data_IF_883352644302
#
_entry.id   IF_883352644302
#
_cell.length_a   1.000
_cell.length_b   1.000
_cell.length_c   1.000
_cell.angle_alpha   90.00
_cell.angle_beta   90.00
_cell.angle_gamma   90.00
#
_symmetry.space_group_name_H-M   'P 1'
#
loop_
_entity.id
_entity.type
_entity.pdbx_description
1 polymer ?
#
# COMPACT_ATOMS: atom_id res chain seq x y z
N UNK A 1 11.62 -10.45 -20.27
CA UNK A 1 10.26 -9.84 -19.44
C UNK A 1 9.64 -11.30 -18.74
N UNK A 2 9.20 -11.05 -18.07
CA UNK A 2 8.04 -12.67 -17.55
C UNK A 2 6.63 -12.78 -18.30
N UNK A 3 6.49 -13.46 -18.51
CA UNK A 3 5.14 -13.80 -19.91
C UNK A 3 4.52 -14.50 -19.30
N UNK A 4 4.57 -15.18 -18.22
CA UNK A 4 3.38 -15.95 -17.43
C UNK A 4 3.50 -15.85 -16.18
N UNK A 5 2.31 -15.70 -15.59
CA UNK A 5 2.42 -15.49 -13.91
C UNK A 5 1.46 -16.54 -13.42
N UNK A 6 1.79 -17.71 -12.54
CA UNK A 6 0.85 -18.76 -11.88
C UNK A 6 0.07 -18.10 -10.95
N UNK A 7 -1.49 -18.29 -10.88
CA UNK A 7 -2.31 -18.51 -9.71
C UNK A 7 -2.36 -18.92 -8.68
N UNK A 8 -2.37 -20.09 -9.54
CA UNK A 8 -2.73 -21.66 -8.45
C UNK A 8 -2.40 -22.66 -9.09
N UNK A 9 -1.67 -23.53 -8.36
CA UNK A 9 -1.07 -25.00 -8.86
C UNK A 9 -2.48 -25.84 -9.00
N UNK A 10 -3.69 -25.72 -9.21
CA UNK A 10 -5.19 -26.46 -8.86
C UNK A 10 -5.83 -26.15 -10.02
N UNK A 11 -6.43 -27.00 -10.69
CA UNK A 11 -7.09 -26.57 -11.87
C UNK A 11 -8.52 -26.29 -11.22
N UNK A 12 -8.71 -24.70 -10.77
CA UNK A 12 -9.89 -23.71 -10.09
C UNK A 12 -10.12 -22.69 -11.05
N UNK A 13 -11.80 -22.05 -10.94
CA UNK A 13 -12.21 -21.44 -11.68
C UNK A 13 -11.63 -19.57 -10.92
N UNK A 14 -11.05 -18.97 -11.72
CA UNK A 14 -10.74 -17.94 -11.56
C UNK A 14 -11.96 -16.89 -11.47
N UNK A 15 -12.42 -16.97 -10.05
CA UNK A 15 -13.41 -16.39 -9.92
C UNK A 15 -13.51 -15.25 -8.81
N UNK A 16 -14.80 -14.42 -8.66
CA UNK A 16 -14.85 -13.60 -7.35
C UNK A 16 -14.94 -14.66 -6.38
N UNK A 17 -14.83 -15.65 -6.14
CA UNK A 17 -14.37 -16.55 -5.04
C UNK A 17 -13.01 -17.08 -4.56
N UNK A 18 -12.77 -17.07 -5.82
CA UNK A 18 -10.68 -17.47 -5.46
C UNK A 18 -10.33 -15.94 -5.36
N UNK A 19 -10.56 -14.52 -5.85
CA UNK A 19 -10.16 -13.62 -5.10
C UNK A 19 -10.30 -13.34 -3.73
N UNK A 20 -11.58 -13.55 -3.18
CA UNK A 20 -12.39 -13.30 -1.93
C UNK A 20 -11.21 -14.36 -0.88
N UNK A 21 -11.00 -15.48 -1.49
CA UNK A 21 -10.27 -16.40 -0.49
C UNK A 21 -8.85 -16.08 -0.27
N UNK A 22 -8.08 -15.49 -1.68
CA UNK A 22 -7.13 -15.10 -1.44
C UNK A 22 -6.42 -14.02 -0.87
N UNK A 23 -7.48 -13.00 -0.93
CA UNK A 23 -7.24 -11.62 -0.40
C UNK A 23 -7.27 -11.82 1.36
N UNK A 24 -8.43 -12.88 1.39
CA UNK A 24 -8.87 -13.11 3.15
C UNK A 24 -7.46 -13.49 3.66
N UNK A 25 -6.70 -14.76 3.00
CA UNK A 25 -5.84 -15.13 3.33
C UNK A 25 -4.64 -14.12 3.89
N UNK A 26 -4.17 -13.27 2.67
CA UNK A 26 -3.69 -11.84 2.60
C UNK A 26 -3.79 -10.84 3.83
N UNK A 27 -5.63 -11.01 4.08
CA UNK A 27 -5.52 -10.15 5.52
C UNK A 27 -5.26 -10.92 7.04
N UNK A 28 -5.96 -12.08 6.97
CA UNK A 28 -5.68 -12.52 8.14
C UNK A 28 -3.76 -12.85 8.65
N UNK A 29 -3.14 -12.98 7.63
CA UNK A 29 -1.39 -12.73 7.90
C UNK A 29 -1.23 -11.86 9.02
N UNK A 30 -1.69 -10.36 7.96
CA UNK A 30 -1.80 -8.72 8.26
C UNK A 30 -2.62 -8.85 9.93
N UNK A 31 -3.52 -9.52 10.39
CA UNK A 31 -3.82 -9.80 11.50
C UNK A 31 -3.14 -10.65 11.99
N UNK A 32 -2.65 -11.42 12.01
CA UNK A 32 -1.78 -12.12 13.09
C UNK A 32 -0.59 -11.71 12.95
N UNK A 33 0.68 -11.28 12.38
CA UNK A 33 1.03 -10.35 12.77
C UNK A 33 1.10 -8.81 13.28
N UNK A 34 -0.08 -8.93 14.09
CA UNK A 34 -0.70 -7.63 14.42
C UNK A 34 -0.72 -6.18 13.78
N UNK A 35 -0.04 -6.42 12.47
CA UNK A 35 -0.20 -4.75 11.41
C UNK A 35 -1.49 -4.15 11.85
N UNK A 36 -2.32 -4.66 10.59
CA UNK A 36 -4.18 -4.49 10.44
C UNK A 36 -5.11 -4.33 11.97
N UNK A 37 -4.27 -5.17 13.00
CA UNK A 37 -4.95 -5.15 14.10
C UNK A 37 -4.42 -3.86 15.43
N UNK A 38 -3.69 -2.95 14.60
CA UNK A 38 -2.91 -2.45 15.53
C UNK A 38 -3.60 -1.18 15.74
N UNK A 39 -4.11 -0.29 16.81
CA UNK A 39 -4.45 0.70 17.35
C UNK A 39 -4.44 2.42 16.86
N UNK A 40 -2.70 2.07 17.08
CA UNK A 40 -2.06 3.11 16.38
C UNK A 40 -1.44 3.32 14.86
N UNK A 41 -2.23 2.34 14.04
CA UNK A 41 -1.75 1.76 12.82
C UNK A 41 -2.64 1.49 11.94
N UNK A 42 -2.92 2.39 10.57
CA UNK A 42 -3.97 2.20 9.90
C UNK A 42 -3.22 2.15 8.22
N UNK A 43 -1.75 2.26 8.23
CA UNK A 43 -1.00 2.25 7.34
C UNK A 43 -0.35 1.08 6.77
N UNK A 44 -0.74 0.29 6.09
CA UNK A 44 0.06 -1.09 5.50
C UNK A 44 0.14 -1.68 4.56
N UNK A 45 0.98 -2.47 3.87
CA UNK A 45 0.18 -3.32 2.41
C UNK A 45 -0.31 -4.22 3.03
N UNK A 46 -1.43 -4.91 2.43
CA UNK A 46 -1.89 -5.88 2.45
C UNK A 46 -1.95 -6.67 1.43
N UNK A 47 -1.80 -6.25 0.06
CA UNK A 47 -0.94 -7.43 -1.00
C UNK A 47 0.18 -7.21 -1.36
N UNK A 48 0.88 -8.24 -1.33
CA UNK A 48 2.05 -7.65 -1.65
C UNK A 48 2.81 -8.59 -2.69
N UNK A 49 1.94 -9.01 -4.26
CA UNK A 49 2.63 -9.70 -5.21
C UNK A 49 2.35 -10.95 -4.96
N UNK A 50 3.88 -11.55 -5.23
CA UNK A 50 4.03 -13.00 -4.94
C UNK A 50 4.37 -13.47 -3.56
N UNK A 51 4.42 -12.48 -2.86
CA UNK A 51 4.31 -12.97 -1.51
C UNK A 51 3.38 -13.35 -0.91
N UNK A 52 2.64 -12.86 -1.73
CA UNK A 52 0.99 -13.29 -0.73
C UNK A 52 0.13 -14.28 -2.22
N UNK A 53 1.21 -15.11 -2.92
CA UNK A 53 0.27 -15.73 -4.09
C UNK A 53 -0.53 -14.85 -4.66
N UNK A 54 -0.58 -13.76 -5.22
CA UNK A 54 -1.42 -12.51 -5.81
C UNK A 54 -0.12 -11.89 -6.84
N UNK A 55 0.32 -12.47 -7.30
CA UNK A 55 1.40 -12.48 -8.17
C UNK A 55 1.24 -10.83 -9.63
N UNK A 56 1.66 -9.83 -9.36
CA UNK A 56 1.23 -8.65 -10.01
C UNK A 56 0.19 -7.64 -9.43
N UNK A 57 -0.27 -7.92 -8.20
CA UNK A 57 -1.04 -7.38 -7.40
C UNK A 57 -1.12 -6.79 -6.23
N UNK A 58 -0.41 -5.42 -5.81
CA UNK A 58 -0.25 -4.52 -4.86
C UNK A 58 -1.47 -3.67 -4.40
N UNK A 59 -1.99 -3.86 -2.95
CA UNK A 59 -2.53 -2.97 -2.41
C UNK A 59 -2.47 -3.02 -0.92
N UNK A 60 -2.21 -1.53 -0.86
CA UNK A 60 -1.88 -0.36 0.21
C UNK A 60 -3.35 0.15 0.99
N UNK A 61 -2.89 0.06 2.19
CA UNK A 61 -4.12 0.42 2.95
C UNK A 61 -3.39 1.50 3.45
N UNK A 62 -4.37 2.80 3.46
CA UNK A 62 -4.18 4.00 3.99
C UNK A 62 -5.83 4.77 4.90
N UNK A 63 -5.48 4.62 6.16
CA UNK A 63 -6.54 4.57 7.13
C UNK A 63 -8.33 4.10 6.25
N UNK A 64 -9.08 4.84 5.75
CA UNK A 64 -10.14 3.65 5.09
C UNK A 64 -10.52 3.91 3.49
N UNK A 65 -9.10 3.73 2.90
CA UNK A 65 -8.97 4.34 1.15
C UNK A 65 -7.76 2.97 1.04
N UNK A 66 -8.39 1.64 0.12
CA UNK A 66 -7.23 0.99 -0.25
C UNK A 66 -6.97 1.63 -1.82
N UNK A 67 -5.05 1.60 -1.96
CA UNK A 67 -4.26 2.08 -2.86
C UNK A 67 -4.41 0.98 -3.76
N UNK A 68 -4.93 0.65 -5.60
CA UNK A 68 -4.71 -1.11 -5.58
C UNK A 68 -3.68 -0.48 -6.98
N UNK A 69 -2.91 -1.58 -7.00
CA UNK A 69 -1.92 -1.64 -8.03
C UNK A 69 -1.69 -2.88 -9.01
N UNK A 70 -2.11 -2.78 -10.76
CA UNK A 70 -2.42 -3.98 -11.06
C UNK A 70 -0.12 -3.78 -11.70
N UNK A 71 0.36 -5.06 -11.81
CA UNK A 71 1.57 -4.87 -12.66
C UNK A 71 1.32 -5.77 -13.30
N UNK A 72 0.45 -6.62 -14.19
CA UNK A 72 0.44 -7.77 -14.92
C UNK A 72 -1.45 -7.30 -15.88
N UNK A 73 -1.30 -7.63 -16.96
CA UNK A 73 -2.25 -7.73 -17.72
C UNK A 73 -3.58 -8.53 -17.18
N UNK A 74 -3.78 -9.27 -16.37
CA UNK A 74 -4.40 -10.29 -15.86
C UNK A 74 -4.97 -9.85 -14.86
N UNK A 75 -4.44 -8.95 -14.18
CA UNK A 75 -5.06 -7.88 -12.46
C UNK A 75 -5.31 -7.27 -12.98
N UNK A 76 -5.42 -6.27 -14.13
CA UNK A 76 -5.73 -5.30 -14.76
C UNK A 76 -7.27 -5.52 -15.05
N UNK A 77 -7.35 -6.64 -15.72
CA UNK A 77 -8.52 -7.26 -16.51
C UNK A 77 -9.61 -7.55 -14.97
N UNK A 78 -9.16 -8.27 -14.29
CA UNK A 78 -9.68 -8.49 -13.25
C UNK A 78 -9.87 -7.43 -12.00
N UNK A 79 -10.00 -6.12 -12.37
CA UNK A 79 -9.78 -5.56 -11.10
C UNK A 79 -11.30 -5.18 -10.68
N UNK A 80 -12.05 -4.90 -10.94
CA UNK A 80 -13.37 -5.07 -10.64
C UNK A 80 -13.63 -5.79 -9.57
N UNK A 81 -13.54 -7.26 -10.26
CA UNK A 81 -13.81 -8.38 -9.30
C UNK A 81 -12.72 -8.60 -8.17
N UNK A 82 -11.84 -8.13 -7.93
CA UNK A 82 -11.03 -8.02 -7.01
C UNK A 82 -11.32 -7.26 -6.09
N UNK A 83 -11.70 -5.62 -6.66
CA UNK A 83 -12.19 -4.58 -5.84
C UNK A 83 -13.73 -5.24 -5.36
N UNK A 84 -13.97 -5.89 -5.51
CA UNK A 84 -15.68 -6.64 -4.78
C UNK A 84 -15.36 -7.42 -3.91
N UNK A 85 -14.23 -8.56 -4.56
CA UNK A 85 -13.85 -9.40 -3.34
C UNK A 85 -13.24 -8.68 -2.11
N UNK A 86 -12.60 -7.21 -2.21
CA UNK A 86 -11.75 -6.63 -1.46
C UNK A 86 -12.96 -5.93 -0.64
N UNK A 87 -13.77 -5.25 -1.39
CA UNK A 87 -14.87 -4.32 -0.56
C UNK A 87 -15.54 -5.77 0.15
N UNK A 88 -16.07 -6.74 0.21
CA UNK A 88 -16.16 -7.98 1.01
C UNK A 88 -15.42 -8.21 2.10
N UNK A 89 -14.29 -8.43 1.90
CA UNK A 89 -13.33 -8.58 2.92
C UNK A 89 -12.90 -8.12 3.84
N UNK A 90 -12.52 -6.44 3.77
CA UNK A 90 -12.87 -5.37 4.47
C UNK A 90 -13.81 -5.13 5.33
N UNK A 91 -15.00 -5.04 4.86
CA UNK A 91 -16.20 -4.34 5.07
C UNK A 91 -16.39 -3.06 5.33
N UNK A 92 -16.28 -2.34 6.43
CA UNK A 92 -16.64 -1.17 6.79
C UNK A 92 -15.29 -0.52 7.04
N UNK A 93 -14.34 -1.44 7.28
CA UNK A 93 -12.80 -0.88 7.26
C UNK A 93 -12.07 -0.26 6.23
N UNK A 94 -12.73 -0.82 4.88
CA UNK A 94 -12.25 0.54 4.04
C UNK A 94 -13.92 1.09 3.24
N UNK A 95 -13.69 2.56 2.60
CA UNK A 95 -14.65 2.92 2.38
C UNK A 95 -14.30 3.63 0.85
N UNK A 96 -12.98 3.65 0.57
CA UNK A 96 -12.57 3.84 -0.78
C UNK A 96 -11.65 2.99 -1.18
N UNK A 97 -11.71 2.49 -3.11
CA UNK A 97 -11.03 1.66 -3.61
C UNK A 97 -10.29 3.08 -4.65
N UNK A 98 -9.11 3.24 -4.73
CA UNK A 98 -8.26 3.55 -5.79
C UNK A 98 -7.52 2.94 -6.24
N UNK A 99 -7.87 3.13 -7.53
CA UNK A 99 -6.99 2.23 -8.31
C UNK A 99 -5.68 3.48 -9.31
N UNK A 100 -4.85 2.83 -9.33
CA UNK A 100 -3.82 3.57 -9.64
C UNK A 100 -2.37 2.57 -10.93
N UNK A 101 -2.75 2.35 -12.03
CA UNK A 101 -1.78 1.43 -12.37
C UNK A 101 -1.46 2.42 -13.98
N UNK A 102 -1.81 3.46 -13.99
CA UNK A 102 -1.57 4.02 -15.26
C UNK A 102 -0.37 4.19 -15.68
N UNK A 103 0.85 4.04 -14.46
CA UNK A 103 1.98 3.54 -15.27
C UNK A 103 2.68 2.48 -15.02
N UNK A 104 2.68 1.26 -14.35
CA UNK A 104 2.69 -0.01 -13.59
C UNK A 104 2.50 -0.76 -14.63
N UNK A 105 1.69 -1.25 -15.60
CA UNK A 105 1.47 -2.04 -16.60
C UNK A 105 3.14 -2.00 -17.29
N UNK A 106 2.79 -3.67 -18.21
CA UNK A 106 3.66 -3.79 -19.00
C UNK A 106 3.63 -2.99 -20.22
N UNK A 107 4.75 -2.29 -20.72
CA UNK A 107 4.09 -1.51 -21.85
C UNK A 107 3.84 -2.30 -23.23
N UNK A 108 4.11 -3.40 -23.42
CA UNK A 108 3.86 -4.54 -24.67
C UNK A 108 1.91 -4.71 -24.21
N UNK A 109 1.66 -4.46 -23.51
CA UNK A 109 0.13 -5.37 -22.82
C UNK A 109 -0.93 -4.28 -23.86
N UNK A 110 -0.36 -3.39 -24.69
CA UNK A 110 -1.86 -2.19 -25.12
C UNK A 110 -3.19 -2.30 -24.62
N UNK A 111 -2.72 -2.25 -22.97
CA UNK A 111 -3.71 -1.70 -22.16
C UNK A 111 -3.52 -0.28 -21.62
N UNK A 112 -4.88 0.48 -21.64
CA UNK A 112 -4.52 2.23 -21.33
C UNK A 112 -5.40 2.65 -19.88
N UNK A 113 -4.97 1.76 -19.02
CA UNK A 113 -5.45 2.21 -17.50
C UNK A 113 -5.81 3.13 -17.03
N UNK A 114 -6.80 3.74 -16.97
CA UNK A 114 -6.96 5.38 -16.25
C UNK A 114 -7.05 5.02 -14.66
N UNK A 115 -6.20 5.83 -14.07
CA UNK A 115 -6.41 5.79 -12.50
C UNK A 115 -7.61 6.74 -11.97
N UNK A 116 -8.28 5.75 -11.04
CA UNK A 116 -9.33 6.07 -10.54
C UNK A 116 -9.76 5.24 -9.44
N UNK A 117 -11.48 6.20 -8.84
CA UNK A 117 -11.80 5.02 -7.90
C UNK A 117 -12.54 4.01 -8.83
N UNK A 118 -12.57 2.97 -8.11
CA UNK A 118 -13.35 1.56 -8.08
C UNK A 118 -14.86 2.19 -7.13
N UNK A 119 -14.43 2.46 -5.94
CA UNK A 119 -15.22 2.99 -4.95
C UNK A 119 -15.29 3.98 -4.13
N UNK A 120 -16.65 4.39 -3.75
CA UNK A 120 -16.03 5.59 -2.86
C UNK A 120 -15.91 6.81 -3.68
N UNK A 121 -15.03 7.95 -3.33
CA UNK A 121 -14.81 9.31 -3.85
C UNK A 121 -14.09 9.78 -3.17
N UNK A 122 -13.66 10.00 -1.78
CA UNK A 122 -13.38 10.52 -0.39
C UNK A 122 -11.79 10.73 -0.62
N UNK A 123 -11.43 11.86 -0.62
CA UNK A 123 -9.48 12.39 -0.80
C UNK A 123 -9.72 12.56 0.76
N UNK A 124 -9.94 12.23 2.14
CA UNK A 124 -9.20 12.09 2.90
C UNK A 124 -7.99 11.18 3.32
N UNK A 125 -7.23 11.96 3.24
CA UNK A 125 -5.73 11.13 2.90
C UNK A 125 -4.90 11.39 4.03
N UNK A 126 -5.28 11.38 5.56
CA UNK A 126 -4.96 11.52 6.59
C UNK A 126 -4.50 10.16 7.15
N UNK A 127 -3.28 9.21 6.97
CA UNK A 127 -3.11 7.72 7.74
C UNK A 127 -2.41 8.19 8.85
N UNK A 128 -2.32 6.66 9.60
CA UNK A 128 -1.20 6.73 10.91
C UNK A 128 -0.42 5.44 10.96
N UNK A 129 0.79 5.85 10.97
CA UNK A 129 1.49 4.94 11.55
C UNK A 129 2.75 4.83 12.99
N UNK A 130 2.56 3.96 13.61
CA UNK A 130 3.02 4.14 15.14
C UNK A 130 2.55 5.20 15.91
N UNK A 131 1.12 5.50 15.55
CA UNK A 131 0.63 7.14 16.37
C UNK A 131 1.07 8.54 15.35
N UNK A 132 1.88 8.13 14.34
CA UNK A 132 2.19 9.50 13.19
C UNK A 132 1.33 9.90 12.37
N UNK A 133 0.86 10.75 12.24
CA UNK A 133 -0.13 11.13 10.64
C UNK A 133 0.59 11.53 10.74
N UNK A 134 0.40 10.88 8.82
CA UNK A 134 0.87 11.73 7.30
C UNK A 134 -0.64 12.12 6.80
N UNK A 135 0.07 13.05 5.77
CA UNK A 135 -0.71 13.18 4.28
C UNK A 135 -0.23 12.54 3.45
N UNK A 136 -1.29 11.25 2.57
CA UNK A 136 -0.57 10.50 1.81
C UNK A 136 -1.70 10.52 0.42
N UNK A 137 -0.63 11.23 -0.50
CA UNK A 137 -0.84 11.84 -1.83
C UNK A 137 -0.58 10.34 -2.51
N UNK A 138 -2.05 9.81 -2.71
CA UNK A 138 -2.19 8.41 -3.39
C UNK A 138 -2.44 8.93 -5.42
N UNK A 139 -2.95 10.09 -5.21
CA UNK A 139 -3.02 10.81 -6.33
C UNK A 139 -1.91 11.43 -7.05
N UNK A 140 -1.44 11.72 -7.09
CA UNK A 140 -0.23 11.92 -7.69
C UNK A 140 1.32 11.83 -7.00
N UNK A 141 1.29 10.99 -5.73
CA UNK A 141 2.22 10.63 -5.02
C UNK A 141 3.21 9.68 -5.78
N UNK A 142 4.09 9.12 -5.41
CA UNK A 142 5.34 8.00 -5.50
C UNK A 142 4.30 7.01 -5.76
N UNK A 143 4.89 5.97 -6.13
CA UNK A 143 3.41 4.32 -6.12
C UNK A 143 2.94 4.34 -5.80
N UNK A 144 2.10 3.94 -4.29
CA UNK A 144 0.93 4.16 -3.74
C UNK A 144 0.38 5.27 -2.95
N UNK A 145 1.57 6.05 -3.18
CA UNK A 145 1.37 7.33 -2.39
C UNK A 145 2.51 7.14 -0.75
N UNK A 146 3.06 6.35 -0.79
CA UNK A 146 3.61 6.22 0.89
C UNK A 146 4.45 5.05 0.89
N UNK A 147 6.01 5.02 1.20
CA UNK A 147 6.96 3.77 1.83
C UNK A 147 6.64 3.20 2.76
N UNK A 148 5.45 2.62 2.62
CA UNK A 148 4.94 1.75 4.02
C UNK A 148 5.94 0.19 4.36
N UNK A 149 6.95 -0.20 3.67
CA UNK A 149 7.96 -1.11 3.50
C UNK A 149 8.99 -0.20 4.63
N UNK A 150 9.36 0.75 4.83
CA UNK A 150 10.25 1.84 5.70
C UNK A 150 9.67 1.74 6.94
N UNK A 151 8.56 1.50 7.17
CA UNK A 151 8.37 1.19 8.55
C UNK A 151 9.10 1.35 9.66
N UNK A 152 9.66 -0.27 9.74
CA UNK A 152 10.98 -0.45 10.55
C UNK A 152 12.15 0.35 10.73
N UNK A 153 12.16 0.59 9.61
CA UNK A 153 13.76 1.95 9.31
C UNK A 153 13.28 3.29 9.71
N UNK A 154 11.95 3.61 9.92
CA UNK A 154 11.61 4.58 10.57
C UNK A 154 11.94 4.55 12.06
N UNK A 155 11.13 3.64 12.57
CA UNK A 155 11.17 2.99 13.63
C UNK A 155 12.39 3.34 14.07
N UNK A 156 13.94 2.07 13.87
CA UNK A 156 15.07 1.96 14.04
C UNK A 156 15.55 3.26 14.02
N UNK A 157 15.66 4.44 13.04
CA UNK A 157 16.22 5.63 13.20
C UNK A 157 15.55 6.57 14.53
N UNK A 158 14.18 6.25 15.06
CA UNK A 158 13.94 7.17 16.05
C UNK A 158 14.51 6.86 17.78
N UNK A 159 14.69 5.39 17.57
CA UNK A 159 15.57 4.93 18.53
C UNK A 159 16.97 5.67 18.67
N UNK A 160 17.48 5.78 17.60
CA UNK A 160 18.80 6.47 17.38
C UNK A 160 18.76 8.15 17.17
N UNK A 161 17.89 9.00 17.43
CA UNK A 161 17.78 10.19 16.99
C UNK A 161 17.77 10.75 18.04
N UNK A 162 17.65 10.38 19.69
CA UNK A 162 17.74 11.60 20.60
C UNK A 162 19.44 12.39 21.21
N UNK A 163 19.16 13.50 21.05
CA UNK A 163 19.86 14.25 21.26
C UNK A 163 21.27 14.67 20.21
N UNK A 164 20.53 13.95 18.99
CA UNK A 164 21.25 14.04 17.57
C UNK A 164 21.07 15.06 16.80
N UNK A 165 22.30 15.32 15.65
CA UNK A 165 21.49 16.12 14.50
C UNK A 165 21.31 15.18 13.45
N UNK A 166 20.38 15.05 12.74
CA UNK A 166 20.01 14.33 11.33
C UNK A 166 19.56 14.94 10.29
N UNK A 167 20.22 14.36 9.38
CA UNK A 167 19.96 14.61 7.71
C UNK A 167 19.33 13.77 7.39
N UNK A 168 18.25 14.12 6.56
CA UNK A 168 17.04 13.10 5.92
C UNK A 168 17.30 13.61 4.35
N UNK A 169 18.26 12.89 3.66
CA UNK A 169 18.74 13.54 2.06
C UNK A 169 16.91 12.50 1.50
N UNK A 170 17.01 12.78 0.74
CA UNK A 170 15.73 12.34 -0.31
C UNK A 170 14.69 11.97 0.27
N UNK A 171 13.87 12.72 1.13
CA UNK A 171 13.52 13.08 2.49
C UNK A 171 11.61 12.44 1.70
N UNK A 172 11.24 12.57 0.57
CA UNK A 172 9.99 12.34 0.21
C UNK A 172 8.81 13.37 1.01
N UNK A 173 7.92 12.80 1.69
CA UNK A 173 6.81 13.24 2.88
C UNK A 173 7.67 13.45 4.18
N UNK A 174 8.98 13.67 4.28
CA UNK A 174 9.50 13.36 5.35
C UNK A 174 9.12 12.54 6.38
N UNK A 175 9.07 11.10 5.89
CA UNK A 175 8.72 10.43 6.90
C UNK A 175 9.61 9.98 8.15
N UNK A 176 10.87 9.68 7.11
CA UNK A 176 11.41 9.96 8.23
C UNK A 176 11.89 10.74 9.48
N UNK A 177 11.89 12.10 8.69
CA UNK A 177 12.25 13.43 9.92
C UNK A 177 11.45 12.95 11.02
N UNK A 178 10.12 12.72 10.78
CA UNK A 178 8.75 13.00 11.85
C UNK A 178 9.64 11.83 12.57
N UNK A 179 9.78 10.65 12.24
CA UNK A 179 10.48 9.53 13.78
C UNK A 179 11.23 10.15 14.09
N UNK A 180 12.47 10.93 13.84
CA UNK A 180 13.63 11.14 14.27
C UNK A 180 13.37 12.67 14.94
N UNK A 181 12.51 13.36 15.07
CA UNK A 181 11.74 14.67 15.83
C UNK A 181 11.48 14.10 16.44
N UNK A 182 10.25 13.09 16.67
CA UNK A 182 9.86 12.12 18.10
C UNK A 182 10.95 11.20 18.73
N UNK A 183 11.86 10.88 18.45
CA UNK A 183 12.70 10.25 19.04
C UNK A 183 13.63 11.68 19.81
N UNK A 184 13.37 12.41 19.81
CA UNK A 184 14.24 13.45 20.19
C UNK A 184 15.79 14.23 20.05
N UNK A 185 15.49 13.83 18.49
CA UNK A 185 16.47 14.90 17.92
C UNK A 185 16.69 16.24 18.00
N UNK A 186 17.65 16.83 18.22
CA UNK A 186 17.77 18.23 18.51
C UNK A 186 17.77 19.28 17.00
N UNK A 187 17.84 18.56 16.55
CA UNK A 187 17.99 19.16 14.72
C UNK A 187 17.86 18.47 13.34
N UNK A 188 16.52 18.16 12.79
CA UNK A 188 16.06 17.58 11.36
C UNK A 188 16.32 18.49 10.16
N UNK A 189 17.39 17.98 9.25
CA UNK A 189 17.19 18.82 8.16
C UNK A 189 16.42 17.65 7.11
N UNK A 190 15.61 18.19 6.52
CA UNK A 190 15.00 17.32 5.36
C UNK A 190 15.52 18.08 3.62
N UNK A 191 15.83 17.41 3.34
CA UNK A 191 16.38 17.38 1.61
C UNK A 191 15.58 16.51 0.84
N UNK A 192 14.90 17.24 -0.26
CA UNK A 192 14.47 16.82 -1.36
C UNK A 192 14.29 17.69 -2.76
N UNK A 193 14.46 16.81 -3.76
CA UNK A 193 14.77 17.78 -5.07
C UNK A 193 13.10 17.53 -5.94
N UNK A 194 12.35 16.94 -5.32
CA UNK A 194 10.70 16.37 -6.27
C UNK A 194 10.23 17.87 -5.55
#
# INVERSE_FOLDING_TARGET
>A
SIAVRVLSFRQEPINHDFWKRKLEIAYDMRCAIGIAINPVNDTYRLVHGEGDNLPGLVIDIYAKTAVMQAHSAGMHVDRMVIAEALSEVMGDKIENIYYKSETTLPFKADLFPENGFLKGGSNDNIAQEYGLKFHVDWLKGQKTGFFVDQRENRSLLERYAKDRSVLNMFCYTGGFSFYAMRGGAKLVHSVDSS
#
